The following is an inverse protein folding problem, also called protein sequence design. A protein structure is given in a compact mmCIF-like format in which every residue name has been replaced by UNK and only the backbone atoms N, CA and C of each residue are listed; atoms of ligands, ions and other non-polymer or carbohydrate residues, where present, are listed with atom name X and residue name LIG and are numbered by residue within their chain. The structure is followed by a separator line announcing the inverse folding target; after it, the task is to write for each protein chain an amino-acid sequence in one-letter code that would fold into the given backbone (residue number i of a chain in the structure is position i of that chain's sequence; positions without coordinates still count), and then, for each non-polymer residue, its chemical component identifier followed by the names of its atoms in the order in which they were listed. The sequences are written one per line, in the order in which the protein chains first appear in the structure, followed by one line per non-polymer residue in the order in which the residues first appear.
data_IF_282456085211
#
_entry.id   IF_282456085211
#
_cell.length_a   1.000
_cell.length_b   1.000
_cell.length_c   1.000
_cell.angle_alpha   90.00
_cell.angle_beta   90.00
_cell.angle_gamma   90.00
#
_symmetry.space_group_name_H-M   'P 1'
#
loop_
_entity.id
_entity.type
_entity.pdbx_description
1 polymer ?
#
# COMPACT_ATOMS: atom_id res chain seq x y z
N UNK A 1 -17.31 44.50 28.47
CA UNK A 1 -16.03 43.64 28.83
C UNK A 1 -16.20 42.97 27.47
N UNK A 2 -15.21 42.49 26.70
CA UNK A 2 -15.25 41.93 25.71
C UNK A 2 -15.25 40.33 25.95
N UNK A 3 -15.64 39.21 25.22
CA UNK A 3 -16.04 37.70 25.72
C UNK A 3 -14.47 37.47 25.01
N UNK A 4 -13.95 36.14 25.45
CA UNK A 4 -13.13 35.82 24.78
C UNK A 4 -13.23 35.08 23.47
N UNK A 5 -12.85 35.31 22.07
CA UNK A 5 -13.41 34.25 21.17
C UNK A 5 -12.40 33.46 21.23
N UNK A 6 -12.34 32.02 21.88
CA UNK A 6 -11.59 30.38 21.49
C UNK A 6 -12.58 29.96 20.88
N UNK A 7 -11.92 29.63 19.71
CA UNK A 7 -13.02 28.52 18.40
C UNK A 7 -12.63 29.02 17.17
N UNK A 8 -12.25 29.97 16.73
CA UNK A 8 -12.02 29.63 15.45
C UNK A 8 -10.88 28.82 14.57
N UNK A 9 -9.76 29.58 15.39
CA UNK A 9 -8.15 28.57 14.81
C UNK A 9 -8.55 26.85 14.61
N UNK A 10 -8.98 26.35 15.92
CA UNK A 10 -8.46 24.85 16.10
C UNK A 10 -10.01 24.20 15.46
N UNK A 11 -11.25 24.69 15.11
CA UNK A 11 -11.98 24.24 14.65
C UNK A 11 -11.26 24.10 12.61
N UNK A 12 -10.77 25.08 12.37
CA UNK A 12 -10.78 25.13 10.60
C UNK A 12 -9.19 24.16 11.14
N UNK A 13 -8.40 23.92 12.00
CA UNK A 13 -7.44 23.05 11.60
C UNK A 13 -8.05 21.38 11.68
N UNK A 14 -9.01 20.88 12.58
CA UNK A 14 -9.41 20.12 12.55
C UNK A 14 -10.02 19.70 11.47
N UNK A 15 -11.00 20.35 10.90
CA UNK A 15 -11.63 20.00 9.17
C UNK A 15 -10.80 20.03 7.87
N UNK A 16 -9.43 20.87 8.52
CA UNK A 16 -8.21 20.34 7.48
C UNK A 16 -7.67 19.34 7.42
N UNK A 17 -7.66 18.78 8.91
CA UNK A 17 -7.05 17.42 9.22
C UNK A 17 -7.99 16.13 8.80
N UNK A 18 -9.17 15.80 8.90
CA UNK A 18 -10.01 15.21 8.59
C UNK A 18 -10.13 15.31 6.90
N UNK A 19 -9.87 15.90 6.12
CA UNK A 19 -10.16 16.51 4.87
C UNK A 19 -8.48 15.77 3.95
N UNK A 20 -7.24 16.05 4.99
CA UNK A 20 -6.59 15.25 3.93
C UNK A 20 -5.92 13.99 4.59
N UNK A 21 -6.68 13.42 5.59
CA UNK A 21 -6.91 12.23 5.75
C UNK A 21 -7.56 10.78 4.80
N UNK A 22 -8.86 12.24 4.08
CA UNK A 22 -9.88 11.53 3.24
C UNK A 22 -9.15 11.35 1.93
N UNK A 23 -8.01 12.03 1.56
CA UNK A 23 -7.30 12.41 0.05
C UNK A 23 -6.06 11.49 0.42
N UNK A 24 -5.63 11.16 1.32
CA UNK A 24 -4.83 10.28 1.30
C UNK A 24 -4.99 8.87 1.00
N UNK A 25 -6.67 8.43 1.74
CA UNK A 25 -7.04 7.56 2.10
C UNK A 25 -7.95 7.26 0.26
N UNK A 26 -8.57 8.06 -0.90
CA UNK A 26 -8.55 7.85 -1.87
C UNK A 26 -7.46 7.77 -2.91
N UNK A 27 -6.35 8.35 -2.77
CA UNK A 27 -5.28 8.11 -3.62
C UNK A 27 -4.61 6.82 -3.33
N UNK A 28 -4.72 6.22 -1.61
CA UNK A 28 -4.15 4.87 -1.64
C UNK A 28 -5.05 3.82 -2.57
N UNK A 29 -6.45 4.00 -2.46
CA UNK A 29 -7.37 3.42 -2.80
C UNK A 29 -7.64 2.94 -4.41
N UNK A 30 -7.23 4.25 -5.39
CA UNK A 30 -6.96 4.22 -6.33
C UNK A 30 -6.07 3.92 -6.76
N UNK A 31 -4.10 3.74 -5.92
CA UNK A 31 -2.82 3.26 -6.65
C UNK A 31 -3.15 1.56 -6.41
N UNK A 32 -4.07 0.94 -5.24
CA UNK A 32 -3.72 -0.33 -4.96
C UNK A 32 -5.44 -1.20 -5.04
N UNK A 33 -6.20 -0.28 -6.12
CA UNK A 33 -7.69 -0.86 -6.74
C UNK A 33 -8.38 -1.41 -6.11
N UNK A 34 -8.71 -0.42 -4.64
CA UNK A 34 -9.57 -0.93 -3.39
C UNK A 34 -9.19 -1.92 -2.94
N UNK A 35 -7.88 -2.72 -2.82
CA UNK A 35 -7.26 -4.11 -2.56
C UNK A 35 -7.34 -4.02 -1.10
N UNK A 36 -6.67 -2.70 -0.87
CA UNK A 36 -6.71 -2.32 0.72
C UNK A 36 -7.88 -2.80 1.78
N UNK A 37 -8.95 -2.87 1.26
CA UNK A 37 -9.96 -2.73 2.36
C UNK A 37 -10.24 -4.45 2.19
N UNK A 38 -9.53 -5.24 1.40
CA UNK A 38 -9.52 -6.84 2.11
C UNK A 38 -8.70 -7.71 2.91
N UNK A 39 -7.62 -6.24 3.51
CA UNK A 39 -6.40 -6.62 4.44
C UNK A 39 -6.97 -5.93 5.75
N UNK A 40 -7.47 -4.42 5.57
CA UNK A 40 -7.29 -3.57 7.07
C UNK A 40 -8.66 -2.99 7.12
N UNK A 41 -8.75 -2.63 7.99
CA UNK A 41 -9.95 -2.23 8.51
C UNK A 41 -9.59 -0.74 8.30
N UNK A 42 -10.85 -0.02 8.47
CA UNK A 42 -11.27 1.56 8.52
C UNK A 42 -10.39 2.53 9.42
N UNK A 43 -10.60 2.04 10.46
CA UNK A 43 -9.51 2.67 11.38
C UNK A 43 -8.14 2.28 11.38
N UNK A 44 -7.47 1.03 10.81
CA UNK A 44 -6.37 0.61 10.72
C UNK A 44 -6.04 1.49 9.29
N UNK A 45 -6.75 1.73 8.30
CA UNK A 45 -6.37 2.46 6.92
C UNK A 45 -6.50 4.33 7.23
N UNK A 46 -7.30 4.42 8.62
CA UNK A 46 -7.23 6.02 8.60
C UNK A 46 -5.82 5.98 9.94
N UNK A 47 -5.39 5.01 10.30
CA UNK A 47 -4.03 5.07 11.33
C UNK A 47 -3.09 5.35 10.49
N UNK A 48 -2.44 4.68 9.47
CA UNK A 48 -2.07 5.03 8.46
C UNK A 48 -2.01 5.81 7.87
N UNK A 49 -2.57 6.69 7.55
CA UNK A 49 -3.24 8.63 7.22
C UNK A 49 -3.02 9.63 7.44
N UNK A 50 -3.30 8.98 9.23
CA UNK A 50 -2.59 9.99 10.17
C UNK A 50 -0.75 9.92 10.36
N UNK A 51 -0.49 9.25 10.12
CA UNK A 51 0.96 8.63 10.39
C UNK A 51 1.80 9.40 9.15
N UNK A 52 1.16 8.61 8.29
CA UNK A 52 1.88 9.35 6.58
C UNK A 52 1.62 11.04 6.09
N UNK A 53 0.72 11.44 6.85
CA UNK A 53 -0.14 13.13 6.26
C UNK A 53 1.55 13.89 6.30
N UNK A 54 2.29 14.22 7.54
CA UNK A 54 3.38 15.10 7.76
C UNK A 54 4.19 14.94 6.60
N UNK A 55 4.30 13.51 5.90
CA UNK A 55 5.20 13.48 4.43
C UNK A 55 4.36 13.89 2.97
N UNK A 56 2.65 13.74 3.60
CA UNK A 56 2.34 13.95 2.04
C UNK A 56 1.83 15.22 2.09
N UNK A 57 1.96 15.14 0.61
CA UNK A 57 1.83 16.31 -0.31
C UNK A 57 0.73 16.00 -1.66
N UNK A 58 0.10 17.05 -2.04
CA UNK A 58 -0.74 17.14 -2.98
C UNK A 58 -0.04 16.36 -4.66
N UNK A 59 1.19 16.42 -4.79
CA UNK A 59 1.79 16.17 -5.68
C UNK A 59 2.69 14.88 -5.70
N UNK A 60 2.64 14.35 -4.79
CA UNK A 60 3.01 12.69 -4.62
C UNK A 60 1.88 11.91 -5.55
N UNK A 61 2.79 11.37 -6.16
CA UNK A 61 1.81 10.04 -6.66
C UNK A 61 1.38 8.93 -6.52
N UNK A 62 0.42 8.32 -7.09
CA UNK A 62 0.04 7.24 -6.22
C UNK A 62 0.70 6.02 -6.19
N UNK A 63 2.15 5.85 -6.63
CA UNK A 63 2.86 5.38 -6.40
C UNK A 63 3.72 5.28 -5.38
N UNK A 64 4.12 6.62 -4.99
CA UNK A 64 4.63 7.23 -3.36
C UNK A 64 3.81 6.63 -2.41
N UNK A 65 2.60 7.09 -2.57
CA UNK A 65 1.21 6.95 -1.39
C UNK A 65 1.43 5.41 -1.56
N UNK A 66 1.46 4.65 -2.58
CA UNK A 66 1.27 2.95 -2.30
C UNK A 66 2.32 2.54 -1.57
N UNK A 67 3.49 3.19 -2.00
CA UNK A 67 4.94 2.41 -1.50
C UNK A 67 5.33 3.20 0.17
N UNK A 68 4.53 4.68 0.57
CA UNK A 68 4.64 4.62 1.73
C UNK A 68 3.60 3.82 2.44
N UNK A 69 2.64 3.43 2.07
CA UNK A 69 1.69 2.28 2.88
C UNK A 69 2.28 0.60 2.92
N UNK A 70 3.29 0.13 2.13
CA UNK A 70 4.07 -0.94 2.22
C UNK A 70 5.04 -1.02 3.32
N UNK A 71 5.63 0.47 3.18
CA UNK A 71 6.73 0.32 4.46
C UNK A 71 6.04 0.72 5.92
N UNK A 72 5.02 1.06 5.86
CA UNK A 72 4.20 1.55 7.18
C UNK A 72 4.09 0.02 8.19
N UNK A 73 2.97 -0.97 7.22
CA UNK A 73 3.29 -2.11 7.14
C UNK A 73 4.14 -3.15 7.12
N UNK A 74 5.16 -3.22 6.53
CA UNK A 74 6.78 -3.92 6.22
C UNK A 74 7.07 -4.89 7.57
N UNK A 75 7.13 -4.19 8.37
CA UNK A 75 7.84 -4.90 9.63
C UNK A 75 6.14 -5.13 10.82
N UNK A 76 5.31 -4.97 10.46
CA UNK A 76 4.08 -5.64 11.19
C UNK A 76 3.30 -6.79 11.46
N UNK A 77 2.61 -7.03 12.05
CA UNK A 77 1.80 -8.42 12.23
C UNK A 77 0.68 -8.45 10.66
N UNK A 78 0.52 -7.50 10.16
CA UNK A 78 0.04 -7.72 8.72
C UNK A 78 1.20 -7.14 7.31
N UNK A 79 1.34 -7.55 7.13
CA UNK A 79 2.59 -7.25 5.79
C UNK A 79 1.78 -7.53 4.80
N UNK A 80 2.27 -6.47 4.19
CA UNK A 80 1.19 -6.54 2.43
C UNK A 80 2.63 -6.83 1.58
N UNK A 81 2.27 -6.75 -0.04
CA UNK A 81 2.97 -6.61 -0.47
C UNK A 81 2.09 -5.99 -1.94
N UNK A 82 2.82 -5.42 -3.00
CA UNK A 82 2.07 -4.73 -4.08
C UNK A 82 2.26 -5.37 -5.18
N UNK A 83 1.38 -6.18 -6.21
CA UNK A 83 2.26 -6.50 -7.45
C UNK A 83 2.67 -5.91 -8.80
N UNK A 84 3.25 -6.11 -8.72
CA UNK A 84 4.41 -4.98 -9.89
C UNK A 84 3.32 -5.28 -11.03
N UNK A 85 2.72 -5.89 -11.42
CA UNK A 85 1.67 -5.77 -13.04
C UNK A 85 0.40 -5.42 -12.33
N UNK A 86 -0.51 -5.74 -11.52
CA UNK A 86 -1.91 -5.14 -11.21
C UNK A 86 -1.88 -4.20 -10.39
N UNK A 87 -1.19 -3.78 -9.71
CA UNK A 87 -0.68 -2.95 -8.67
C UNK A 87 -1.52 -3.19 -7.34
N UNK A 88 -2.33 -3.81 -7.04
CA UNK A 88 -3.44 -5.03 -6.28
C UNK A 88 -2.71 -5.14 -5.15
N UNK A 89 -3.30 -5.32 -3.87
CA UNK A 89 -2.52 -5.66 -2.25
C UNK A 89 -2.48 -7.09 -2.51
N UNK A 90 -1.27 -7.80 -1.77
CA UNK A 90 -1.41 -9.50 -1.92
C UNK A 90 -0.59 -9.94 -0.03
N UNK A 91 -0.93 -10.64 -0.13
CA UNK A 91 -0.22 -11.74 1.48
C UNK A 91 -0.04 -12.89 0.91
N UNK A 92 -0.02 -13.56 -0.82
CA UNK A 92 0.56 -14.83 -0.91
C UNK A 92 0.40 -14.02 -2.27
N UNK A 93 1.83 -14.88 -2.76
CA UNK A 93 2.10 -15.07 -4.55
C UNK A 93 3.55 -15.08 -4.51
N UNK A 94 4.26 -15.17 -5.80
CA UNK A 94 5.26 -15.06 -6.17
C UNK A 94 5.97 -14.27 -6.10
N UNK A 95 7.61 -14.07 -5.47
CA UNK A 95 8.69 -13.11 -5.42
C UNK A 95 9.44 -13.50 -6.41
N UNK A 96 10.42 -12.17 -7.23
CA UNK A 96 11.06 -12.95 -7.83
C UNK A 96 12.06 -11.75 -7.33
N UNK A 97 13.40 -12.49 -7.45
CA UNK A 97 15.23 -11.85 -7.27
C UNK A 97 14.74 -11.03 -5.54
N UNK A 98 14.14 -11.52 -4.70
CA UNK A 98 14.44 -11.08 -3.05
C UNK A 98 13.51 -9.86 -3.33
N UNK A 99 12.41 -10.09 -4.21
CA UNK A 99 11.38 -8.67 -3.95
C UNK A 99 11.62 -7.64 -4.86
N UNK A 100 12.23 -7.89 -6.18
CA UNK A 100 12.33 -6.68 -7.13
C UNK A 100 11.17 -7.11 -7.64
N UNK A 101 9.81 -7.59 -7.70
CA UNK A 101 8.93 -7.91 -8.30
C UNK A 101 8.01 -8.90 -7.16
N UNK A 102 6.67 -8.80 -7.34
CA UNK A 102 5.80 -9.63 -6.57
C UNK A 102 4.40 -9.66 -7.95
N UNK A 103 4.01 -11.03 -7.72
CA UNK A 103 2.73 -11.54 -8.90
C UNK A 103 2.01 -12.04 -7.92
N UNK A 104 0.57 -10.99 -7.54
CA UNK A 104 -0.50 -12.05 -6.94
C UNK A 104 -1.09 -13.01 -7.53
N UNK A 105 -0.85 -13.59 -8.58
CA UNK A 105 -1.43 -14.51 -9.44
C UNK A 105 -0.88 -15.20 -10.57
N UNK A 106 -0.85 -16.39 -11.62
CA UNK A 106 -0.09 -16.68 -12.33
C UNK A 106 -0.73 -16.18 -13.78
N UNK A 107 -1.63 -15.25 -13.79
CA UNK A 107 -1.70 -14.18 -14.76
C UNK A 107 -1.24 -13.08 -14.59
N UNK A 108 -1.04 -12.27 -13.30
CA UNK A 108 0.66 -11.31 -13.23
C UNK A 108 1.44 -11.85 -13.88
N UNK A 109 2.07 -13.31 -13.08
CA UNK A 109 3.32 -13.64 -13.05
C UNK A 109 3.60 -13.79 -14.45
N UNK A 110 2.52 -14.58 -15.68
CA UNK A 110 2.53 -14.87 -17.20
C UNK A 110 2.92 -13.55 -17.67
N UNK A 111 2.71 -12.42 -17.82
CA UNK A 111 3.21 -11.14 -18.21
C UNK A 111 4.64 -10.98 -18.09
N UNK A 112 5.62 -11.35 -17.45
CA UNK A 112 6.75 -11.38 -17.34
C UNK A 112 7.71 -12.85 -17.99
N UNK A 113 7.04 -13.75 -17.61
CA UNK A 113 6.96 -15.24 -17.93
C UNK A 113 6.61 -15.84 -18.77
N UNK A 114 6.76 -16.40 -19.65
CA UNK A 114 6.57 -17.54 -20.92
C UNK A 114 5.01 -18.21 -20.71
N UNK A 115 5.46 -19.29 -19.69
CA UNK A 115 4.84 -20.44 -19.13
C UNK A 115 5.56 -20.71 -17.67
N UNK A 116 4.37 -21.30 -16.56
CA UNK A 116 4.96 -22.11 -15.56
C UNK A 116 6.35 -22.89 -15.32
N UNK A 117 6.25 -23.38 -16.60
CA UNK A 117 7.86 -24.04 -16.71
C UNK A 117 8.67 -23.54 -16.34
N UNK A 118 9.33 -22.33 -17.15
CA UNK A 118 10.19 -21.04 -17.08
C UNK A 118 10.37 -20.83 -15.76
N UNK A 119 9.43 -20.16 -14.98
CA UNK A 119 9.08 -20.02 -13.67
C UNK A 119 9.89 -20.75 -12.92
N UNK A 120 9.37 -21.93 -12.86
CA UNK A 120 10.23 -23.42 -11.89
C UNK A 120 11.49 -23.82 -12.43
N UNK A 121 11.93 -23.19 -13.56
CA UNK A 121 13.20 -23.69 -13.90
C UNK A 121 13.92 -22.04 -13.46
N UNK A 122 13.66 -21.13 -13.27
CA UNK A 122 13.87 -19.87 -12.92
C UNK A 122 14.37 -20.03 -11.23
N UNK A 123 12.91 -20.66 -10.86
CA UNK A 123 13.28 -20.85 -8.93
C UNK A 123 14.12 -22.00 -8.56
N UNK A 124 14.51 -22.81 -9.62
CA UNK A 124 15.52 -23.82 -9.52
C UNK A 124 16.84 -23.22 -9.69
N UNK A 125 17.16 -22.02 -10.22
CA UNK A 125 18.41 -21.82 -10.82
C UNK A 125 18.76 -20.56 -9.34
N UNK A 126 17.49 -19.88 -9.50
CA UNK A 126 17.66 -18.68 -8.40
C UNK A 126 17.10 -18.81 -7.08
N UNK A 127 17.46 -19.08 -6.34
CA UNK A 127 16.89 -19.22 -4.59
C UNK A 127 16.14 -18.31 -3.67
N UNK A 128 16.14 -17.14 -5.16
CA UNK A 128 15.68 -15.48 -4.40
C UNK A 128 14.12 -15.75 -4.88
N UNK A 129 13.55 -16.35 -6.18
CA UNK A 129 12.38 -16.97 -7.01
C UNK A 129 11.67 -18.10 -6.11
N UNK A 130 10.64 -17.51 -5.67
CA UNK A 130 9.57 -18.40 -4.51
C UNK A 130 8.21 -17.96 -4.54
N UNK A 131 7.43 -18.87 -4.15
CA UNK A 131 6.06 -18.67 -3.86
C UNK A 131 5.67 -18.58 -1.84
N UNK A 132 5.17 -17.53 -2.05
CA UNK A 132 4.62 -17.67 -0.29
C UNK A 132 3.26 -17.30 0.51
N UNK A 133 3.38 -17.26 1.42
CA UNK A 133 2.00 -16.28 1.98
C UNK A 133 3.35 -15.48 3.41
N UNK A 134 2.63 -14.46 3.32
CA UNK A 134 3.24 -13.20 4.19
C UNK A 134 2.39 -13.25 5.45
N UNK A 135 2.85 -13.80 6.46
CA UNK A 135 1.79 -12.98 7.44
C UNK A 135 2.36 -13.17 8.96
#
# INVERSE_FOLDING_TARGET
MPRPTIGAPIFNEMEKELSATEQILNQLSTAVKGSEKDYYTNKELCQFAQAFRSKWTDEMSNDEVADGFLDYWWNSEKPVRRCSICGRLMREGYCSDMGASYYCSNECLLQDYSNMDEWYEECQSNDQNYYTEWY
#
